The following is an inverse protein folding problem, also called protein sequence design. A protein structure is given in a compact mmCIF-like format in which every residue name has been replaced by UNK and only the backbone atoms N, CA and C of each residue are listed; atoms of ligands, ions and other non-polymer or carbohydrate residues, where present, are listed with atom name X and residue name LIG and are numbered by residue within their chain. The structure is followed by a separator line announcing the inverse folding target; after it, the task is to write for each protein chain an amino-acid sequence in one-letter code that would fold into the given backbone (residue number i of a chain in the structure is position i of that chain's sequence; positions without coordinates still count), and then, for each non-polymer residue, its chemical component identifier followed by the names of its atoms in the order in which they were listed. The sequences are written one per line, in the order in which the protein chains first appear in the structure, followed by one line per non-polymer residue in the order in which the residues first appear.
data_IF_706915915510
#
_entry.id   IF_706915915510
#
_cell.length_a   1.000
_cell.length_b   1.000
_cell.length_c   1.000
_cell.angle_alpha   90.00
_cell.angle_beta   90.00
_cell.angle_gamma   90.00
#
_symmetry.space_group_name_H-M   'P 1'
#
loop_
_entity.id
_entity.type
_entity.pdbx_description
1 polymer ?
#
# COMPACT_ATOMS: atom_id res chain seq x y z
N UNK A 1 -33.59 9.93 -13.63
CA UNK A 1 -32.67 9.36 -13.63
C UNK A 1 -31.77 8.70 -12.82
N UNK A 2 -31.62 9.28 -11.57
CA UNK A 2 -30.62 8.90 -10.20
C UNK A 2 -31.18 7.59 -9.88
N UNK A 3 -32.63 7.31 -10.18
CA UNK A 3 -33.28 6.00 -9.11
C UNK A 3 -32.27 4.86 -9.28
N UNK A 4 -32.51 4.85 -11.14
CA UNK A 4 -31.94 3.33 -11.37
C UNK A 4 -30.42 3.69 -11.38
N UNK A 5 -29.58 4.41 -10.99
CA UNK A 5 -27.90 4.66 -10.48
C UNK A 5 -27.94 3.87 -9.13
N UNK A 6 -28.87 4.56 -8.23
CA UNK A 6 -29.02 4.32 -6.92
C UNK A 6 -29.29 2.92 -6.84
N UNK A 7 -30.08 2.10 -7.69
CA UNK A 7 -30.46 0.94 -6.88
C UNK A 7 -29.34 -0.20 -8.03
N UNK A 8 -28.87 0.18 -8.46
CA UNK A 8 -28.13 -1.48 -9.59
C UNK A 8 -26.53 -0.68 -8.71
N UNK A 9 -25.52 0.50 -8.49
CA UNK A 9 -24.74 0.04 -8.45
C UNK A 9 -24.20 -0.22 -6.80
N UNK A 10 -25.31 -0.51 -5.87
CA UNK A 10 -24.94 -1.23 -4.47
C UNK A 10 -24.44 -2.13 -4.64
N UNK A 11 -24.93 -3.19 -6.03
CA UNK A 11 -24.99 -4.63 -6.32
C UNK A 11 -23.70 -4.99 -6.98
N UNK A 12 -23.17 -3.54 -7.86
CA UNK A 12 -21.39 -3.55 -8.01
C UNK A 12 -20.67 -4.00 -6.97
N UNK A 13 -19.45 -5.01 -7.43
CA UNK A 13 -18.97 -6.04 -6.27
C UNK A 13 -17.26 -5.40 -6.94
N UNK A 14 -16.85 -4.93 -7.80
CA UNK A 14 -15.83 -4.77 -8.75
C UNK A 14 -15.37 -3.62 -8.68
N UNK A 15 -14.19 -2.76 -8.17
CA UNK A 15 -13.73 -1.53 -8.63
C UNK A 15 -13.47 -1.10 -9.98
N UNK A 16 -13.05 -1.86 -10.57
CA UNK A 16 -12.90 -1.50 -12.09
C UNK A 16 -14.04 -1.02 -12.79
N UNK A 17 -15.73 -1.98 -12.67
CA UNK A 17 -16.83 -1.97 -13.04
C UNK A 17 -17.38 -0.53 -12.56
N UNK A 18 -16.79 0.36 -11.46
CA UNK A 18 -17.22 1.43 -10.48
C UNK A 18 -16.46 2.31 -11.33
N UNK A 19 -15.07 2.35 -11.35
CA UNK A 19 -14.28 3.27 -12.17
C UNK A 19 -14.83 3.81 -13.56
N UNK A 20 -15.30 2.50 -14.32
CA UNK A 20 -15.63 3.00 -15.69
C UNK A 20 -16.94 3.61 -15.66
N UNK A 21 -18.14 3.03 -14.63
CA UNK A 21 -19.07 3.92 -14.85
C UNK A 21 -19.07 5.87 -14.25
N UNK A 22 -18.02 5.43 -13.10
CA UNK A 22 -17.54 7.01 -12.58
C UNK A 22 -17.23 8.11 -13.63
N UNK A 23 -16.00 7.46 -15.01
CA UNK A 23 -15.79 8.21 -16.08
C UNK A 23 -17.00 8.66 -16.82
N UNK A 24 -17.45 7.33 -17.07
CA UNK A 24 -18.94 8.04 -18.02
C UNK A 24 -19.85 9.14 -17.53
N UNK A 25 -20.45 8.92 -16.02
CA UNK A 25 -20.85 9.88 -15.00
C UNK A 25 -20.45 11.25 -14.95
N UNK A 26 -19.50 11.15 -15.17
CA UNK A 26 -18.48 12.83 -15.15
C UNK A 26 -18.13 13.11 -16.74
N UNK A 27 -18.18 12.59 -17.60
CA UNK A 27 -18.13 13.07 -18.85
C UNK A 27 -19.59 13.65 -18.95
N UNK A 28 -20.80 12.95 -18.79
CA UNK A 28 -21.96 13.05 -18.58
C UNK A 28 -22.35 14.49 -18.07
N UNK A 29 -22.14 14.55 -16.86
CA UNK A 29 -22.10 15.55 -15.88
C UNK A 29 -21.93 17.10 -16.33
N UNK A 30 -20.16 16.78 -16.54
CA UNK A 30 -19.69 17.81 -17.44
C UNK A 30 -20.29 18.70 -18.40
N UNK A 31 -21.31 17.47 -19.40
CA UNK A 31 -21.51 18.03 -20.13
C UNK A 31 -22.50 18.72 -20.13
N UNK A 32 -23.67 18.18 -19.26
CA UNK A 32 -24.81 18.71 -18.84
C UNK A 32 -24.82 19.86 -18.15
N UNK A 33 -23.71 20.50 -17.34
CA UNK A 33 -23.52 20.92 -16.68
C UNK A 33 -22.90 22.44 -17.62
N UNK A 34 -22.35 22.19 -18.82
CA UNK A 34 -21.90 23.14 -19.33
C UNK A 34 -23.00 23.13 -20.05
N UNK A 35 -24.01 23.01 -20.48
CA UNK A 35 -25.54 23.33 -21.24
C UNK A 35 -26.73 23.81 -20.48
N UNK A 36 -26.05 24.26 -18.61
CA UNK A 36 -26.84 24.91 -17.75
C UNK A 36 -28.05 24.15 -16.74
N UNK A 37 -27.79 22.45 -17.18
CA UNK A 37 -28.60 21.92 -16.42
C UNK A 37 -27.97 21.41 -14.55
N UNK A 38 -28.56 21.63 -13.48
CA UNK A 38 -28.19 21.30 -12.14
C UNK A 38 -28.01 19.68 -11.94
N UNK A 39 -26.29 20.46 -11.56
CA UNK A 39 -26.22 18.79 -11.68
C UNK A 39 -25.25 18.22 -10.35
N UNK A 40 -25.53 19.08 -9.37
CA UNK A 40 -25.31 18.83 -7.75
C UNK A 40 -25.66 17.17 -7.16
N UNK A 41 -26.78 16.75 -7.60
CA UNK A 41 -27.36 15.47 -7.28
C UNK A 41 -26.44 14.22 -7.68
N UNK A 42 -26.04 14.67 -8.86
CA UNK A 42 -24.98 13.43 -9.56
C UNK A 42 -23.89 13.38 -9.19
N UNK A 43 -23.16 14.96 -8.54
CA UNK A 43 -22.29 15.10 -8.04
C UNK A 43 -21.63 14.20 -6.45
N UNK A 44 -22.87 14.70 -5.85
CA UNK A 44 -23.01 13.57 -4.47
C UNK A 44 -23.24 12.39 -4.70
N UNK A 45 -24.01 11.49 -5.93
CA UNK A 45 -23.84 10.64 -5.71
C UNK A 45 -22.70 9.83 -6.40
N UNK A 46 -21.95 10.23 -6.80
CA UNK A 46 -20.34 10.25 -7.42
C UNK A 46 -19.74 10.30 -6.44
N UNK A 47 -19.75 11.22 -5.15
CA UNK A 47 -18.97 11.35 -4.19
C UNK A 47 -19.30 9.78 -3.39
N UNK A 48 -20.33 9.23 -3.40
CA UNK A 48 -20.58 8.61 -2.60
C UNK A 48 -20.11 7.12 -2.58
N UNK A 49 -20.53 7.09 -4.44
CA UNK A 49 -19.40 6.15 -5.18
C UNK A 49 -18.16 5.86 -5.07
N UNK A 50 -17.42 7.25 -4.75
CA UNK A 50 -15.97 7.32 -4.41
C UNK A 50 -15.08 6.68 -3.55
N UNK A 51 -16.00 6.65 -2.21
CA UNK A 51 -15.74 6.29 -0.97
C UNK A 51 -15.98 4.51 -0.93
N UNK A 52 -16.86 3.89 -1.49
CA UNK A 52 -17.42 2.54 -2.20
C UNK A 52 -16.46 2.04 -2.49
N UNK A 53 -15.77 2.80 -3.61
CA UNK A 53 -14.10 2.34 -4.74
C UNK A 53 -13.59 1.67 -3.99
N UNK A 54 -12.93 3.14 -3.22
CA UNK A 54 -11.41 2.99 -1.82
C UNK A 54 -12.09 1.64 -0.88
N UNK A 55 -12.95 1.68 -0.34
CA UNK A 55 -13.12 0.49 0.10
C UNK A 55 -12.96 -0.76 -0.01
N UNK A 56 -13.78 -1.01 -1.94
CA UNK A 56 -13.59 -2.25 -2.35
C UNK A 56 -11.94 -2.43 -2.88
N UNK A 57 -11.23 -1.50 -3.66
CA UNK A 57 -9.66 -1.62 -3.58
C UNK A 57 -8.89 -1.97 -2.51
N UNK A 58 -9.24 -1.35 -1.02
CA UNK A 58 -8.68 -1.89 0.08
C UNK A 58 -8.72 -3.11 0.10
N UNK A 59 -9.84 -3.59 0.16
CA UNK A 59 -10.45 -5.43 0.94
C UNK A 59 -9.64 -6.26 -0.13
N UNK A 60 -9.54 -5.67 -1.88
CA UNK A 60 -9.11 -6.64 -2.70
C UNK A 60 -7.30 -7.01 -2.46
N UNK A 61 -6.68 -5.39 -2.34
CA UNK A 61 -5.34 -5.21 -2.10
C UNK A 61 -4.97 -6.03 -0.83
N UNK A 62 -6.02 -6.33 0.30
CA UNK A 62 -5.15 -6.86 1.64
C UNK A 62 -5.59 -8.03 1.10
N UNK A 63 -6.57 -8.67 0.78
CA UNK A 63 -6.61 -10.48 -0.41
C UNK A 63 -5.32 -10.63 -0.58
N UNK A 64 -5.00 -9.35 -1.61
CA UNK A 64 -3.51 -9.83 -2.75
C UNK A 64 -2.40 -9.92 -1.34
N UNK A 65 -2.37 -8.92 -0.83
CA UNK A 65 -1.18 -8.85 0.26
C UNK A 65 -1.27 -10.30 1.19
N UNK A 66 -2.46 -10.13 1.62
CA UNK A 66 -2.66 -11.93 2.76
C UNK A 66 -2.17 -13.13 1.61
N UNK A 67 -2.54 -13.23 0.33
CA UNK A 67 -2.73 -14.17 -0.30
C UNK A 67 -0.72 -14.23 -0.92
N UNK A 68 -0.23 -12.86 -0.66
CA UNK A 68 1.68 -13.33 -1.31
C UNK A 68 2.21 -13.93 -0.11
N UNK A 69 1.79 -13.27 1.40
CA UNK A 69 2.63 -13.04 1.99
C UNK A 69 2.37 -14.95 3.11
N UNK A 70 1.07 -15.38 2.63
CA UNK A 70 0.94 -16.88 3.33
C UNK A 70 1.69 -18.01 2.13
N UNK A 71 1.88 -17.60 1.15
CA UNK A 71 3.05 -18.61 0.36
C UNK A 71 4.29 -18.17 0.45
N UNK A 72 4.77 -17.10 0.73
CA UNK A 72 6.31 -17.11 1.28
C UNK A 72 6.71 -17.96 2.24
N UNK A 73 7.78 -18.31 1.97
CA UNK A 73 8.80 -19.26 3.17
C UNK A 73 9.38 -18.60 3.83
N UNK A 74 9.79 -16.93 3.20
CA UNK A 74 10.95 -16.14 3.99
C UNK A 74 12.28 -16.91 3.65
N UNK A 75 12.17 -17.25 2.59
CA UNK A 75 13.89 -17.24 2.46
C UNK A 75 14.54 -16.39 1.28
N UNK A 76 15.93 -16.65 1.45
CA UNK A 76 16.06 -15.64 0.39
C UNK A 76 16.33 -15.50 -0.79
N UNK A 77 16.06 -14.38 -1.64
CA UNK A 77 15.87 -14.26 -2.91
C UNK A 77 17.31 -14.31 -3.86
N UNK A 78 17.36 -15.15 -4.62
CA UNK A 78 18.46 -16.01 -5.42
C UNK A 78 17.82 -15.33 -7.04
N UNK A 79 18.98 -14.75 -7.48
CA UNK A 79 18.49 -14.05 -8.99
C UNK A 79 20.04 -14.76 -9.93
N UNK A 80 19.69 -15.58 -10.82
CA UNK A 80 20.63 -15.74 -11.52
C UNK A 80 20.57 -14.94 -12.92
N UNK A 81 19.37 -14.46 -13.83
CA UNK A 81 19.62 -13.79 -14.87
C UNK A 81 19.54 -12.36 -14.30
N UNK A 82 19.99 -11.40 -15.09
CA UNK A 82 19.66 -10.45 -15.31
C UNK A 82 18.23 -9.47 -15.82
N UNK A 83 17.16 -10.86 -16.63
CA UNK A 83 16.05 -10.43 -16.27
C UNK A 83 15.75 -10.28 -14.61
N UNK A 84 15.42 -11.46 -14.05
CA UNK A 84 15.16 -11.82 -12.88
C UNK A 84 15.58 -10.57 -11.80
N UNK A 85 16.84 -9.92 -11.98
CA UNK A 85 17.15 -8.80 -11.23
C UNK A 85 15.90 -7.66 -11.73
N UNK A 86 16.21 -7.04 -12.76
CA UNK A 86 15.16 -6.32 -13.40
C UNK A 86 13.89 -6.32 -13.20
N UNK A 87 13.39 -7.37 -13.20
CA UNK A 87 11.75 -7.64 -12.73
C UNK A 87 11.60 -7.30 -11.69
N UNK A 88 12.75 -7.91 -10.43
CA UNK A 88 12.39 -7.79 -8.96
C UNK A 88 13.30 -6.58 -8.32
N UNK A 89 14.03 -6.00 -8.80
CA UNK A 89 15.11 -5.17 -8.07
C UNK A 89 14.37 -3.67 -8.77
N UNK A 90 14.11 -3.53 -10.42
CA UNK A 90 13.46 -2.42 -10.52
C UNK A 90 11.66 -1.95 -10.43
N UNK A 91 11.31 -3.35 -10.12
CA UNK A 91 9.94 -3.38 -9.59
C UNK A 91 9.30 -2.54 -8.34
N UNK A 92 10.69 -2.83 -7.28
CA UNK A 92 10.53 -2.43 -6.48
C UNK A 92 11.23 -0.76 -6.05
N UNK A 93 11.52 -0.54 -7.81
CA UNK A 93 12.13 1.35 -7.31
C UNK A 93 13.56 1.24 -6.63
N UNK A 94 14.30 0.01 -6.44
CA UNK A 94 15.81 -0.02 -5.67
C UNK A 94 16.73 0.81 -6.37
N UNK A 95 16.71 0.87 -7.61
CA UNK A 95 17.84 1.65 -8.37
C UNK A 95 16.97 2.67 -8.97
N UNK A 96 17.20 3.92 -8.58
CA UNK A 96 16.57 5.08 -8.97
C UNK A 96 17.65 5.78 -10.52
N UNK A 97 17.02 5.18 -11.36
CA UNK A 97 17.15 5.41 -12.72
C UNK A 97 16.21 6.72 -13.15
N UNK A 98 16.78 7.26 -13.25
CA UNK A 98 15.69 8.64 -14.15
C UNK A 98 14.19 7.99 -14.58
N UNK A 99 13.04 8.14 -13.89
CA UNK A 99 12.08 7.89 -14.43
C UNK A 99 11.67 9.40 -15.20
N UNK A 100 11.89 9.85 -16.17
CA UNK A 100 10.95 10.65 -16.97
C UNK A 100 9.98 10.61 -17.58
N UNK A 101 8.56 11.33 -17.67
CA UNK A 101 7.68 11.06 -18.07
C UNK A 101 6.62 9.81 -17.81
N UNK A 102 4.92 10.17 -17.76
CA UNK A 102 4.18 11.53 -18.38
C UNK A 102 3.27 11.89 -17.01
N UNK A 103 2.88 13.39 -17.94
CA UNK A 103 1.79 13.66 -17.34
C UNK A 103 0.67 13.08 -17.53
N UNK A 104 -0.45 13.55 -16.42
CA UNK A 104 -2.25 13.25 -16.12
C UNK A 104 -2.63 14.42 -15.59
N UNK A 105 -2.20 15.71 -15.16
CA UNK A 105 -3.27 16.51 -14.81
C UNK A 105 -2.88 17.71 -14.85
N UNK A 106 -3.41 17.89 -16.16
CA UNK A 106 -3.63 19.57 -17.26
C UNK A 106 -4.83 19.89 -16.49
N UNK A 107 -5.66 19.14 -15.91
CA UNK A 107 -7.21 19.97 -15.72
C UNK A 107 -7.43 19.67 -14.63
N UNK A 108 -7.36 20.46 -13.64
CA UNK A 108 -7.96 20.45 -12.09
C UNK A 108 -7.31 21.63 -10.75
N UNK A 109 -7.22 22.45 -11.31
CA UNK A 109 -6.66 23.63 -10.45
C UNK A 109 -7.55 23.74 -9.12
N UNK A 110 -7.34 23.88 -7.70
CA UNK A 110 -8.00 24.03 -7.04
C UNK A 110 -8.33 22.81 -5.60
N UNK A 111 -7.21 21.86 -4.99
CA UNK A 111 -7.27 21.98 -3.75
C UNK A 111 -7.90 20.65 -3.34
N UNK A 112 -6.86 20.16 -2.29
CA UNK A 112 -7.06 18.79 -1.18
C UNK A 112 -6.89 17.81 -2.25
N UNK A 113 -6.22 17.40 -3.90
CA UNK A 113 -6.44 16.18 -4.39
C UNK A 113 -5.29 15.36 -3.38
N UNK A 114 -4.20 15.71 -2.97
CA UNK A 114 -3.11 15.34 -2.12
C UNK A 114 -3.61 14.69 -1.25
N UNK A 115 -4.31 15.48 -0.57
CA UNK A 115 -4.63 15.00 1.05
C UNK A 115 -5.83 13.77 1.13
N UNK A 116 -6.71 13.59 0.15
CA UNK A 116 -7.06 12.69 -0.22
C UNK A 116 -6.63 11.63 -0.71
N UNK A 117 -5.47 11.71 -1.58
CA UNK A 117 -4.17 10.47 -2.02
C UNK A 117 -3.50 9.83 -0.99
N UNK A 118 -2.83 11.06 0.35
CA UNK A 118 -2.49 10.70 1.58
C UNK A 118 -2.65 10.08 2.04
N UNK A 119 -4.21 10.30 2.64
CA UNK A 119 -5.20 9.45 3.91
C UNK A 119 -5.56 8.09 2.58
N UNK A 120 -5.53 8.54 1.75
CA UNK A 120 -5.89 6.94 1.57
C UNK A 120 -4.44 5.57 1.44
N UNK A 121 -3.56 6.55 1.23
CA UNK A 121 -2.36 5.65 1.21
C UNK A 121 -1.58 5.56 2.51
N UNK A 122 -1.85 6.15 3.60
CA UNK A 122 -2.02 6.15 4.71
C UNK A 122 -2.35 4.79 5.51
N UNK A 123 -3.68 5.21 4.86
CA UNK A 123 -4.61 3.33 5.00
C UNK A 123 -4.03 2.28 5.21
N UNK A 124 -4.06 2.31 3.46
CA UNK A 124 -3.08 1.20 2.78
C UNK A 124 -1.76 1.08 3.57
N UNK A 125 -0.69 1.17 3.81
CA UNK A 125 0.27 1.70 4.51
C UNK A 125 0.67 0.49 5.53
N UNK A 126 -0.67 1.69 6.60
CA UNK A 126 -0.67 1.25 8.06
C UNK A 126 -1.47 0.26 8.75
N UNK A 127 -3.24 0.26 8.00
CA UNK A 127 -3.83 -0.74 8.43
C UNK A 127 -4.08 -1.90 7.37
N UNK A 128 -3.30 -1.97 6.19
CA UNK A 128 -3.37 -3.23 5.43
C UNK A 128 -2.08 -3.47 5.77
N UNK A 129 -0.89 -3.33 5.22
CA UNK A 129 0.36 -3.73 4.92
C UNK A 129 0.73 -4.13 6.32
N UNK A 130 0.90 -2.96 7.22
CA UNK A 130 1.71 -3.30 8.32
C UNK A 130 0.63 -4.07 9.23
N UNK A 131 -0.90 -4.01 9.34
CA UNK A 131 -1.77 -5.06 9.96
C UNK A 131 -1.65 -6.41 9.63
N UNK A 132 -1.51 -6.51 8.08
CA UNK A 132 -1.43 -8.23 7.32
C UNK A 132 0.09 -8.49 8.38
N UNK A 133 1.11 -8.14 7.94
CA UNK A 133 2.19 -8.46 8.46
C UNK A 133 2.25 -8.58 9.90
N UNK A 134 1.76 -7.96 10.86
CA UNK A 134 1.80 -8.13 12.23
C UNK A 134 1.03 -9.74 12.59
N UNK A 135 -0.13 -9.65 11.51
CA UNK A 135 -0.70 -10.91 11.93
C UNK A 135 0.12 -12.23 11.48
N UNK A 136 1.24 -12.45 10.31
CA UNK A 136 2.05 -12.96 9.93
C UNK A 136 2.65 -13.36 10.75
N UNK A 137 3.65 -12.27 11.54
CA UNK A 137 4.70 -12.33 12.76
C UNK A 137 4.32 -14.01 13.60
N UNK A 138 2.90 -13.19 14.10
CA UNK A 138 2.46 -13.53 15.20
C UNK A 138 1.87 -15.43 15.20
N UNK A 139 1.73 -15.51 13.57
CA UNK A 139 1.39 -17.23 13.31
C UNK A 139 2.31 -17.49 12.51
N UNK A 140 3.08 -17.16 11.36
CA UNK A 140 3.93 -18.44 10.99
C UNK A 140 5.55 -18.25 10.97
N UNK A 141 5.82 -18.07 11.66
CA UNK A 141 7.87 -17.44 12.11
C UNK A 141 7.83 -18.29 13.37
N UNK A 142 8.75 -19.50 13.31
CA UNK A 142 9.00 -20.04 14.01
C UNK A 142 10.79 -20.18 14.04
N UNK A 143 11.17 -19.86 12.91
CA UNK A 143 13.27 -20.02 12.99
C UNK A 143 13.54 -18.83 12.80
N UNK A 144 14.68 -18.53 13.31
CA UNK A 144 15.55 -17.35 13.68
C UNK A 144 15.84 -16.54 12.13
N UNK A 145 16.02 -18.05 11.32
CA UNK A 145 16.82 -17.54 10.25
C UNK A 145 15.66 -16.67 9.18
N UNK A 146 13.81 -17.39 9.15
CA UNK A 146 12.80 -16.63 8.52
C UNK A 146 13.10 -15.38 9.57
N UNK A 147 12.93 -15.23 10.60
CA UNK A 147 12.74 -13.76 11.51
C UNK A 147 13.68 -13.18 10.28
N UNK A 148 14.49 -13.54 10.61
CA UNK A 148 15.96 -12.37 9.97
C UNK A 148 15.83 -11.90 8.93
N UNK A 149 15.03 -12.88 7.56
CA UNK A 149 15.31 -12.20 6.71
C UNK A 149 13.53 -12.00 6.34
N UNK A 150 12.73 -11.93 7.61
CA UNK A 150 11.29 -11.17 7.17
C UNK A 150 12.20 -9.60 7.94
N UNK A 151 12.23 -9.35 8.47
CA UNK A 151 13.07 -8.10 9.25
C UNK A 151 13.77 -7.34 8.01
N UNK A 152 14.71 -8.39 7.11
CA UNK A 152 15.54 -7.67 6.14
C UNK A 152 14.45 -7.46 4.91
N UNK A 153 13.30 -7.98 4.73
CA UNK A 153 12.05 -7.40 3.74
C UNK A 153 11.60 -6.32 4.16
N UNK A 154 11.36 -6.53 5.65
CA UNK A 154 10.35 -5.28 5.88
C UNK A 154 11.09 -3.81 6.18
N UNK A 155 12.67 -3.95 6.54
CA UNK A 155 13.67 -2.84 6.11
C UNK A 155 13.71 -2.29 4.97
N UNK A 156 13.68 -2.95 3.56
CA UNK A 156 13.37 -2.83 2.47
C UNK A 156 11.90 -2.44 1.91
N UNK A 157 10.75 -2.75 2.74
CA UNK A 157 9.87 -2.39 2.59
C UNK A 157 9.34 -1.21 2.88
N UNK A 158 10.04 -1.09 3.67
CA UNK A 158 9.75 0.54 4.55
C UNK A 158 10.12 2.08 3.50
N UNK A 159 11.25 1.57 3.23
CA UNK A 159 11.94 2.07 2.16
C UNK A 159 11.43 2.18 1.16
N UNK A 160 10.47 1.47 0.42
CA UNK A 160 9.89 1.02 -0.60
C UNK A 160 8.41 2.18 -0.44
N UNK A 161 8.21 1.83 0.54
CA UNK A 161 6.90 2.67 0.90
C UNK A 161 7.11 4.27 0.90
N UNK A 162 8.49 4.93 0.91
CA UNK A 162 8.95 5.96 1.07
C UNK A 162 8.75 6.54 0.08
N UNK A 163 9.79 5.49 -1.07
CA UNK A 163 9.83 6.52 -2.13
C UNK A 163 8.10 6.22 -2.93
N UNK A 164 7.12 5.36 -2.57
CA UNK A 164 5.68 5.45 -3.59
C UNK A 164 5.26 6.96 -2.44
N UNK A 165 5.17 6.87 -1.84
CA UNK A 165 4.95 8.66 -1.40
C UNK A 165 5.22 9.74 -1.87
N UNK A 166 7.03 9.90 -2.35
CA UNK A 166 7.66 10.20 -3.05
C UNK A 166 7.13 10.41 -4.78
N UNK A 167 6.56 9.41 -5.08
CA UNK A 167 6.29 8.80 -6.62
C UNK A 167 4.76 9.95 -6.33
N UNK A 168 3.98 9.13 -5.11
CA UNK A 168 2.66 10.10 -5.36
C UNK A 168 2.17 11.72 -5.33
N UNK A 169 3.44 12.47 -4.55
CA UNK A 169 2.98 13.05 -4.21
C UNK A 169 3.54 14.34 -5.76
N UNK A 170 4.97 13.40 -6.29
CA UNK A 170 5.42 13.81 -7.76
C UNK A 170 4.01 14.29 -8.82
N UNK A 171 3.39 12.73 -8.75
CA UNK A 171 2.05 12.51 -9.30
C UNK A 171 0.87 14.05 -9.16
N UNK A 172 1.01 14.23 -8.01
CA UNK A 172 -0.33 15.09 -7.50
C UNK A 172 0.41 16.48 -7.52
N UNK A 173 1.84 16.47 -8.20
CA UNK A 173 2.21 18.30 -8.27
C UNK A 173 2.81 18.69 -7.32
N UNK A 174 2.62 18.37 -6.05
CA UNK A 174 3.55 18.89 -4.90
C UNK A 174 5.22 19.00 -5.16
N UNK A 175 5.50 19.97 -4.49
CA UNK A 175 7.03 19.79 -4.64
C UNK A 175 7.53 19.19 -3.43
N UNK A 176 8.36 18.12 -3.40
CA UNK A 176 9.09 17.05 -2.26
C UNK A 176 9.65 17.73 -1.34
N UNK A 177 9.88 19.36 -0.60
CA UNK A 177 10.40 19.69 0.45
C UNK A 177 8.64 19.70 1.33
N UNK A 178 7.74 19.95 0.69
CA UNK A 178 6.26 19.56 1.57
C UNK A 178 6.04 18.44 1.98
N UNK A 179 6.55 17.56 1.18
CA UNK A 179 5.96 15.89 1.77
C UNK A 179 7.24 15.31 2.57
N UNK A 180 8.27 16.22 2.40
CA UNK A 180 9.25 15.77 3.60
C UNK A 180 9.22 16.47 5.17
N UNK A 181 8.46 17.99 5.14
CA UNK A 181 8.24 18.00 6.44
C UNK A 181 7.03 17.33 6.79
N UNK A 182 6.02 16.66 6.53
CA UNK A 182 5.16 15.88 7.43
C UNK A 182 5.55 14.29 7.62
N UNK A 183 6.77 14.23 7.59
CA UNK A 183 8.00 12.50 7.84
C UNK A 183 7.44 11.89 8.69
N UNK A 184 6.80 12.19 9.85
CA UNK A 184 6.54 11.91 11.10
C UNK A 184 5.65 10.72 11.03
N UNK A 185 5.23 9.76 9.93
CA UNK A 185 4.55 8.52 10.24
C UNK A 185 5.34 7.56 9.51
N UNK A 186 6.26 6.56 10.28
CA UNK A 186 7.00 5.67 9.52
C UNK A 186 6.05 4.54 9.46
N UNK A 187 5.50 4.50 7.85
CA UNK A 187 4.80 3.30 7.46
C UNK A 187 5.44 2.30 8.05
N UNK A 188 4.45 1.06 8.37
CA UNK A 188 5.34 -0.27 9.02
C UNK A 188 6.05 -0.53 10.66
N UNK A 189 5.98 0.61 11.01
CA UNK A 189 6.50 0.93 12.60
C UNK A 189 5.84 -0.41 13.46
N UNK A 190 4.49 -0.80 13.56
CA UNK A 190 4.51 -1.85 14.29
C UNK A 190 5.17 -3.40 13.93
N UNK A 191 4.86 -3.37 12.71
CA UNK A 191 5.49 -4.90 12.04
C UNK A 191 7.23 -4.79 12.36
N UNK A 192 7.67 -3.60 12.83
CA UNK A 192 8.75 -3.71 12.77
C UNK A 192 9.29 -3.66 14.26
N UNK A 193 9.14 -2.68 14.79
CA UNK A 193 8.82 -2.98 16.16
C UNK A 193 8.48 -4.60 16.52
N UNK A 194 7.23 -5.25 16.31
CA UNK A 194 7.33 -6.57 16.98
C UNK A 194 8.25 -7.81 16.14
N UNK A 195 8.97 -7.23 14.95
CA UNK A 195 9.71 -8.27 14.37
C UNK A 195 11.07 -8.05 14.87
N UNK A 196 11.61 -7.03 15.75
CA UNK A 196 12.86 -6.92 16.23
C UNK A 196 12.34 -7.64 17.49
N UNK A 197 11.73 -7.41 18.74
CA UNK A 197 10.98 -8.33 19.96
C UNK A 197 10.74 -9.82 19.42
N UNK A 198 10.61 -10.07 18.64
CA UNK A 198 10.62 -11.71 18.44
C UNK A 198 12.05 -12.06 17.60
N UNK A 199 13.26 -11.23 17.14
CA UNK A 199 14.17 -12.35 16.93
C UNK A 199 14.94 -12.17 18.50
N UNK A 200 14.83 -11.06 19.02
CA UNK A 200 15.09 -10.41 20.43
C UNK A 200 14.93 -11.51 21.18
N UNK A 201 14.23 -12.26 21.60
CA UNK A 201 12.94 -13.38 21.77
C UNK A 201 14.02 -14.78 21.81
N UNK A 202 13.61 -15.14 20.06
CA UNK A 202 14.50 -16.45 19.41
C UNK A 202 16.04 -16.66 19.81
N UNK A 203 16.74 -15.23 19.98
CA UNK A 203 18.63 -15.27 19.77
C UNK A 203 18.49 -15.52 21.64
N UNK A 204 17.74 -15.05 22.35
CA UNK A 204 17.81 -15.38 23.80
C UNK A 204 17.51 -16.46 23.88
N UNK A 205 16.64 -16.97 23.81
CA UNK A 205 16.11 -18.43 24.18
C UNK A 205 17.26 -19.26 23.57
N UNK A 206 17.89 -18.84 22.17
CA UNK A 206 19.00 -20.00 21.83
C UNK A 206 20.01 -19.90 22.34
N UNK A 207 20.60 -18.65 22.64
CA UNK A 207 21.98 -18.00 24.01
C UNK A 207 21.84 -19.14 25.06
N UNK A 208 19.93 -18.72 26.32
CA UNK A 208 20.07 -19.76 26.87
C UNK A 208 20.14 -20.83 26.79
N UNK A 209 19.65 -21.53 25.54
CA UNK A 209 19.91 -23.30 25.74
C UNK A 209 21.42 -23.19 25.60
N UNK A 210 22.28 -22.54 24.95
CA UNK A 210 23.69 -22.64 25.16
C UNK A 210 24.41 -23.08 26.46
N UNK A 211 24.02 -22.02 27.09
CA UNK A 211 24.64 -21.69 28.71
C UNK A 211 24.18 -22.49 29.26
N UNK A 212 23.00 -23.84 29.06
CA UNK A 212 22.06 -24.75 29.73
C UNK A 212 23.36 -26.00 29.33
N UNK A 213 23.61 -26.10 28.17
CA UNK A 213 24.39 -26.67 27.43
C UNK A 213 26.29 -26.88 28.19
N UNK A 214 26.33 -26.09 28.38
CA UNK A 214 27.81 -25.34 28.79
C UNK A 214 27.67 -26.51 30.80
N UNK A 215 26.83 -25.59 31.44
CA UNK A 215 26.99 -25.81 32.92
C UNK A 215 26.23 -27.83 33.07
N UNK A 216 25.81 -28.23 32.08
CA UNK A 216 25.80 -29.85 31.87
C UNK A 216 26.88 -30.52 31.57
N UNK A 217 28.42 -29.51 30.97
CA UNK A 217 29.34 -30.60 30.54
C UNK A 217 30.38 -30.34 31.75
N UNK A 218 30.21 -30.26 32.82
CA UNK A 218 30.82 -30.09 34.24
C UNK A 218 30.63 -31.07 35.15
#
# INVERSE_FOLDING_TARGET
MCSVLEDQFPGMQTANHLLLIKDYVSFLGVTLHRYGYHVEALLDFLSKHRDKYHELLLSDCQKQITKALTVDKFEKMYMKKEYDYSMNVLSFLLQTSNIMHVSFMSHGGQLDFYDVVKKYLDLLLTEILDGTQLKLINTSIGGVTQAMQMVANMAMFECSCDLFFHHDAHLSGIPLRMVERERRLFALTKVCDAAEEMISGLLKQKVDGFLLLIENVN
#
